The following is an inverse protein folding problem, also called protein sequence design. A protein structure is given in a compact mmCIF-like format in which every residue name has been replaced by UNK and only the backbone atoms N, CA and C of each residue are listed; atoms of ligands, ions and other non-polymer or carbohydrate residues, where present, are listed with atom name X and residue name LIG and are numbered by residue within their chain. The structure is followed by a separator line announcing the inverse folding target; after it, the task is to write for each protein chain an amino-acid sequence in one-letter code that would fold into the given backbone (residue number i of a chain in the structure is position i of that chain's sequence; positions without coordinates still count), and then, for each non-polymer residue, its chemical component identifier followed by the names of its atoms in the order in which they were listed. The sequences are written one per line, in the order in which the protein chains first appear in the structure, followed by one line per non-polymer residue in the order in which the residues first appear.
data_IF_225257645469
#
_entry.id   IF_225257645469
#
_cell.length_a   1.000
_cell.length_b   1.000
_cell.length_c   1.000
_cell.angle_alpha   90.00
_cell.angle_beta   90.00
_cell.angle_gamma   90.00
#
_symmetry.space_group_name_H-M   'P 1'
#
loop_
_entity.id
_entity.type
_entity.pdbx_description
1 polymer ?
#
# COMPACT_ATOMS: atom_id res chain seq x y z
N UNK A 1 22.06 50.68 19.61
CA UNK A 1 21.66 49.48 18.67
C UNK A 1 22.50 48.11 18.56
N UNK A 2 21.91 46.98 19.40
CA UNK A 2 23.07 45.78 18.92
C UNK A 2 22.63 45.07 18.22
N UNK A 3 23.44 44.87 17.23
CA UNK A 3 23.09 44.00 16.11
C UNK A 3 23.46 42.39 16.21
N UNK A 4 22.41 41.89 16.55
CA UNK A 4 23.08 40.19 17.15
C UNK A 4 22.92 40.04 15.43
N UNK A 5 24.38 39.62 15.15
CA UNK A 5 24.52 38.94 14.08
C UNK A 5 24.56 37.27 14.20
N UNK A 6 22.93 36.74 13.66
CA UNK A 6 23.08 35.27 14.05
C UNK A 6 23.97 34.68 12.92
N UNK A 7 24.39 33.82 13.56
CA UNK A 7 25.52 33.20 12.50
C UNK A 7 24.88 31.96 11.62
N UNK A 8 24.76 31.45 10.77
CA UNK A 8 24.42 30.39 9.80
C UNK A 8 24.72 29.47 10.56
N UNK A 9 25.26 28.94 11.60
CA UNK A 9 25.60 27.50 12.45
C UNK A 9 24.95 27.32 13.40
N UNK A 10 24.08 28.56 14.19
CA UNK A 10 23.20 28.16 15.30
C UNK A 10 21.92 27.50 14.29
N UNK A 11 21.66 27.35 13.34
CA UNK A 11 20.38 27.09 12.99
C UNK A 11 20.72 25.74 12.21
N UNK A 12 21.86 25.38 12.03
CA UNK A 12 22.52 24.29 11.94
C UNK A 12 22.39 22.68 13.21
N UNK A 13 21.96 22.98 13.90
CA UNK A 13 22.21 22.43 15.53
C UNK A 13 20.69 21.86 15.67
N UNK A 14 19.47 22.12 15.46
CA UNK A 14 18.39 21.51 15.83
C UNK A 14 17.74 20.38 14.64
N UNK A 15 18.58 20.18 13.71
CA UNK A 15 18.24 18.92 12.41
C UNK A 15 18.08 18.08 13.45
N UNK A 16 16.63 17.53 13.40
CA UNK A 16 16.82 16.03 13.85
C UNK A 16 17.57 15.12 12.67
N UNK A 17 18.02 13.95 13.16
CA UNK A 17 18.89 13.15 12.71
C UNK A 17 17.74 12.05 11.95
N UNK A 18 18.26 12.42 10.66
CA UNK A 18 17.53 11.52 9.15
C UNK A 18 18.12 10.27 9.57
N UNK A 19 17.02 9.05 9.54
CA UNK A 19 17.20 7.66 9.75
C UNK A 19 17.09 7.22 8.05
N UNK A 20 18.14 6.25 7.48
CA UNK A 20 17.68 5.18 6.32
C UNK A 20 17.50 3.93 6.36
N UNK A 21 16.60 3.31 6.46
CA UNK A 21 16.09 1.70 6.33
C UNK A 21 16.04 1.34 5.13
N UNK A 22 16.48 -0.17 4.23
CA UNK A 22 16.46 -0.72 3.30
C UNK A 22 15.12 -1.70 3.25
N UNK A 23 13.83 -1.35 3.03
CA UNK A 23 12.57 -1.91 2.71
C UNK A 23 12.59 -2.16 1.07
N UNK A 24 11.10 -3.03 0.88
CA UNK A 24 10.75 -3.72 -0.53
C UNK A 24 9.43 -3.02 -0.43
N UNK A 25 8.58 -2.27 -1.36
CA UNK A 25 7.41 -1.70 -1.30
C UNK A 25 6.94 -3.26 -1.87
N UNK A 26 5.43 -3.81 -1.08
CA UNK A 26 4.74 -4.33 -1.89
C UNK A 26 3.17 -3.32 -2.07
N UNK A 27 2.86 -3.39 -3.35
CA UNK A 27 1.73 -2.88 -3.85
C UNK A 27 0.30 -3.62 -4.32
N UNK A 28 -0.76 -3.80 -3.74
CA UNK A 28 -2.03 -4.63 -4.52
C UNK A 28 -2.63 -3.87 -5.10
N UNK A 29 -2.93 -4.69 -5.93
CA UNK A 29 -4.69 -3.76 -6.49
C UNK A 29 -5.32 -4.48 -6.39
N UNK A 30 -6.59 -3.47 -5.32
CA UNK A 30 -7.71 -4.54 -4.92
C UNK A 30 -8.87 -3.68 -5.57
N UNK A 31 -10.17 -4.39 -5.85
CA UNK A 31 -10.81 -4.26 -6.36
C UNK A 31 -12.09 -3.43 -5.28
N UNK A 32 -12.52 -2.35 -5.45
CA UNK A 32 -13.91 -1.86 -4.96
C UNK A 32 -14.80 -1.77 -5.64
N UNK A 33 -15.93 -1.43 -5.18
CA UNK A 33 -17.39 -0.69 -5.62
C UNK A 33 -17.02 0.50 -5.84
N UNK A 34 -17.75 0.87 -6.99
CA UNK A 34 -18.04 2.56 -7.63
C UNK A 34 -18.07 3.49 -6.60
N UNK A 35 -18.89 3.43 -5.90
CA UNK A 35 -19.70 4.07 -4.34
C UNK A 35 -18.30 4.06 -3.37
N UNK A 36 -17.49 3.36 -3.16
CA UNK A 36 -16.62 3.52 -2.69
C UNK A 36 -15.72 4.51 -2.79
N UNK A 37 -15.05 3.76 -4.56
CA UNK A 37 -14.34 5.01 -5.37
C UNK A 37 -14.35 6.15 -5.17
N UNK A 38 -15.93 6.47 -5.39
CA UNK A 38 -16.18 7.50 -5.20
C UNK A 38 -16.47 8.26 -3.83
N UNK A 39 -16.50 8.42 -2.78
CA UNK A 39 -16.66 8.33 -1.52
C UNK A 39 -15.34 8.85 -1.59
N UNK A 40 -14.14 7.82 -1.87
CA UNK A 40 -12.84 8.41 -1.42
C UNK A 40 -12.54 9.76 -2.42
N UNK A 41 -12.89 9.50 -3.57
CA UNK A 41 -12.44 10.66 -4.39
C UNK A 41 -13.03 11.99 -4.11
N UNK A 42 -14.30 12.00 -3.21
CA UNK A 42 -15.13 12.86 -2.27
C UNK A 42 -13.85 13.44 -1.10
N UNK A 43 -13.21 12.79 -0.94
CA UNK A 43 -12.05 13.21 0.42
C UNK A 43 -12.95 12.62 1.83
N UNK A 44 -13.64 11.29 1.37
CA UNK A 44 -13.94 10.46 2.61
C UNK A 44 -13.41 9.12 2.61
N UNK A 45 -11.81 8.93 3.38
CA UNK A 45 -11.19 7.70 3.22
C UNK A 45 -11.49 6.86 4.24
N UNK A 46 -12.88 7.15 4.77
CA UNK A 46 -13.26 6.30 6.00
C UNK A 46 -14.66 5.36 5.25
N UNK A 47 -14.97 5.73 4.51
CA UNK A 47 -15.51 4.79 3.23
C UNK A 47 -14.55 3.04 2.56
N UNK A 48 -13.50 3.27 3.08
CA UNK A 48 -12.58 1.82 3.12
C UNK A 48 -12.63 1.09 3.80
N UNK A 49 -12.45 1.65 5.51
CA UNK A 49 -13.19 0.69 6.22
C UNK A 49 -14.44 -0.06 6.41
N UNK A 50 -15.06 0.93 5.99
CA UNK A 50 -16.86 0.60 6.04
C UNK A 50 -17.11 -1.02 5.07
N UNK A 51 -16.13 -0.78 4.06
CA UNK A 51 -16.94 -1.55 2.86
C UNK A 51 -16.01 -2.85 3.23
N UNK A 52 -17.11 -4.04 2.82
CA UNK A 52 -16.99 -4.86 2.89
C UNK A 52 -15.88 -5.89 2.02
N UNK A 53 -16.02 -5.08 1.00
CA UNK A 53 -14.71 -5.48 0.01
C UNK A 53 -13.77 -5.45 0.57
N UNK A 54 -13.00 -4.30 0.54
CA UNK A 54 -11.72 -3.92 1.51
C UNK A 54 -11.50 -4.63 2.76
N UNK A 55 -12.63 -5.10 3.26
CA UNK A 55 -12.20 -5.53 4.89
C UNK A 55 -11.32 -6.90 4.97
N UNK A 56 -11.02 -8.13 4.13
CA UNK A 56 -10.03 -8.79 4.28
C UNK A 56 -8.40 -8.23 4.08
N UNK A 57 -8.53 -7.21 3.10
CA UNK A 57 -7.46 -6.91 3.23
C UNK A 57 -6.55 -5.88 4.39
N UNK A 58 -7.60 -4.63 4.62
CA UNK A 58 -7.40 -4.32 5.41
C UNK A 58 -7.16 -5.30 7.23
N UNK A 59 -7.95 -6.47 7.00
CA UNK A 59 -7.40 -7.28 8.39
C UNK A 59 -5.70 -8.16 7.87
N UNK A 60 -5.49 -8.49 6.90
CA UNK A 60 -4.64 -8.83 6.98
C UNK A 60 -3.01 -7.66 7.08
N UNK A 61 -3.66 -6.40 6.62
CA UNK A 61 -2.73 -5.40 7.33
C UNK A 61 -2.46 -4.88 8.51
N UNK A 62 -3.55 -4.93 9.08
CA UNK A 62 -3.40 -4.83 10.72
C UNK A 62 -3.14 -6.13 11.14
N UNK A 63 -3.19 -7.10 10.89
CA UNK A 63 -2.27 -8.57 11.79
C UNK A 63 -1.08 -9.32 11.01
N UNK A 64 -0.36 -8.15 10.69
CA UNK A 64 0.89 -8.54 10.03
C UNK A 64 1.87 -7.20 10.05
N UNK A 65 2.23 -7.09 11.02
CA UNK A 65 3.40 -6.71 12.21
C UNK A 65 4.29 -6.17 11.23
N UNK A 66 5.22 -6.81 10.17
CA UNK A 66 5.88 -6.79 9.57
C UNK A 66 6.01 -5.68 8.77
N UNK A 67 4.23 -5.69 8.34
CA UNK A 67 4.37 -4.57 7.11
C UNK A 67 3.78 -3.15 7.73
N UNK A 68 4.09 -1.81 6.79
CA UNK A 68 3.89 -0.25 7.54
C UNK A 68 4.77 -0.30 8.65
N UNK A 69 5.98 -1.05 9.04
CA UNK A 69 6.46 -0.46 10.16
C UNK A 69 7.52 0.75 10.16
N UNK A 70 7.51 1.70 10.54
CA UNK A 70 7.94 3.02 10.81
C UNK A 70 8.50 3.76 11.84
N UNK A 71 8.51 2.79 12.84
CA UNK A 71 9.34 2.66 14.27
C UNK A 71 8.00 3.04 15.21
N UNK A 72 7.63 4.21 15.83
CA UNK A 72 6.28 4.91 16.46
C UNK A 72 5.38 5.01 15.46
N UNK A 73 5.24 4.70 14.28
CA UNK A 73 4.25 4.22 13.48
C UNK A 73 4.06 3.03 12.70
N UNK A 74 3.26 2.33 13.24
CA UNK A 74 2.98 0.90 12.64
C UNK A 74 1.45 0.73 11.65
N UNK A 75 1.60 -0.49 10.97
CA UNK A 75 0.65 -0.74 9.97
C UNK A 75 0.21 0.71 8.73
N UNK A 76 1.67 1.06 8.78
CA UNK A 76 1.48 1.73 7.88
C UNK A 76 1.40 1.87 5.98
N UNK A 77 0.36 2.41 5.43
CA UNK A 77 -0.14 1.90 4.02
C UNK A 77 -0.81 2.98 3.40
N UNK A 78 -0.33 3.63 1.73
CA UNK A 78 -0.96 4.08 0.87
C UNK A 78 -2.11 3.80 0.44
N UNK A 79 -3.24 4.64 -0.12
CA UNK A 79 -3.85 4.29 -1.05
C UNK A 79 -4.12 5.37 -2.11
N UNK A 80 -3.81 4.44 -3.51
CA UNK A 80 -4.11 5.24 -4.70
C UNK A 80 -5.84 4.84 -5.17
N UNK A 81 -6.15 5.64 -5.41
CA UNK A 81 -7.70 5.52 -6.32
C UNK A 81 -7.28 5.24 -7.99
N UNK A 82 -7.69 4.22 -8.49
CA UNK A 82 -7.21 4.02 -9.93
C UNK A 82 -8.70 3.39 -11.02
N UNK A 83 -8.93 3.00 -12.07
CA UNK A 83 -9.60 1.98 -12.85
C UNK A 83 -8.27 1.10 -13.33
N UNK A 84 -9.12 -0.43 -13.14
CA UNK A 84 -8.31 -1.47 -14.40
C UNK A 84 -9.23 -1.58 -15.35
N UNK A 85 -8.71 -1.88 -16.28
CA UNK A 85 -8.68 -2.61 -17.42
C UNK A 85 -8.44 -3.96 -18.16
N UNK A 86 -9.29 -5.08 -18.28
CA UNK A 86 -8.94 -6.17 -18.69
C UNK A 86 -9.83 -7.01 -19.63
N UNK A 87 -9.58 -8.17 -20.54
CA UNK A 87 -10.31 -8.82 -21.55
C UNK A 87 -10.41 -10.12 -21.26
N UNK A 88 -11.59 -10.84 -20.61
CA UNK A 88 -11.49 -12.08 -20.08
C UNK A 88 -11.09 -13.33 -20.98
N UNK A 89 -9.89 -14.18 -21.12
CA UNK A 89 -9.81 -15.25 -22.31
C UNK A 89 -10.36 -16.31 -22.24
N UNK A 90 -10.23 -17.36 -23.34
CA UNK A 90 -11.05 -18.60 -23.31
C UNK A 90 -10.25 -19.64 -21.79
N UNK A 91 -11.05 -19.72 -21.54
CA UNK A 91 -10.53 -20.71 -19.98
C UNK A 91 -10.43 -20.27 -18.80
N UNK A 92 -10.72 -19.13 -18.74
CA UNK A 92 -10.84 -18.09 -17.30
C UNK A 92 -12.24 -18.33 -16.62
N UNK A 93 -12.09 -18.49 -15.62
CA UNK A 93 -13.39 -18.54 -14.78
C UNK A 93 -13.46 -17.04 -14.01
N UNK A 94 -13.80 -16.18 -14.38
CA UNK A 94 -13.50 -15.12 -13.79
C UNK A 94 -14.92 -14.25 -12.80
N UNK A 95 -14.45 -13.61 -11.19
CA UNK A 95 -15.19 -12.91 -10.76
C UNK A 95 -16.07 -12.15 -11.22
N UNK A 96 -15.55 -11.11 -12.24
CA UNK A 96 -16.04 -10.16 -12.96
C UNK A 96 -16.30 -10.68 -14.24
N UNK A 97 -17.02 -10.04 -14.91
CA UNK A 97 -17.57 -10.19 -16.61
C UNK A 97 -17.62 -11.51 -17.22
N UNK A 98 -17.49 -11.75 -18.65
CA UNK A 98 -17.54 -12.97 -18.97
C UNK A 98 -16.73 -13.27 -20.74
N UNK A 99 -16.19 -14.60 -20.84
CA UNK A 99 -15.47 -14.86 -21.72
C UNK A 99 -15.36 -14.26 -22.98
N UNK A 100 -14.58 -13.17 -23.67
CA UNK A 100 -14.45 -12.72 -24.77
C UNK A 100 -14.58 -11.32 -24.65
N UNK A 101 -15.34 -11.21 -23.13
CA UNK A 101 -16.03 -9.22 -23.30
C UNK A 101 -14.40 -8.51 -22.81
N UNK A 102 -14.63 -6.73 -22.88
CA UNK A 102 -13.43 -5.94 -22.65
C UNK A 102 -13.82 -5.56 -21.48
N UNK A 103 -13.58 -5.41 -19.87
CA UNK A 103 -14.25 -4.87 -18.87
C UNK A 103 -13.29 -3.69 -17.95
N UNK A 104 -13.85 -2.90 -17.48
CA UNK A 104 -13.30 -2.02 -16.25
C UNK A 104 -14.16 -2.13 -15.03
N UNK A 105 -13.30 -1.87 -14.42
CA UNK A 105 -13.25 -2.24 -12.26
C UNK A 105 -12.94 -1.27 -11.96
N UNK A 106 -13.78 -0.61 -10.60
CA UNK A 106 -12.97 0.96 -9.82
C UNK A 106 -11.71 -0.17 -8.72
N UNK A 107 -11.09 0.25 -8.68
CA UNK A 107 -9.83 -0.44 -8.08
C UNK A 107 -8.90 0.75 -7.15
N UNK A 108 -8.52 0.32 -6.10
CA UNK A 108 -7.06 0.98 -5.55
C UNK A 108 -6.25 0.35 -4.82
N UNK A 109 -4.95 0.63 -5.29
CA UNK A 109 -4.10 0.32 -4.74
C UNK A 109 -2.96 0.77 -3.71
N UNK A 110 -3.09 -0.31 -3.17
CA UNK A 110 -2.95 0.20 -1.86
C UNK A 110 -1.03 -0.51 -1.85
N UNK A 111 -0.29 0.38 -0.86
CA UNK A 111 1.35 -0.09 -1.30
C UNK A 111 1.72 0.52 0.81
N UNK A 112 2.44 -0.60 0.75
CA UNK A 112 2.98 -0.89 2.31
C UNK A 112 4.77 -1.37 2.14
N UNK A 113 5.59 -1.60 3.25
CA UNK A 113 6.51 -1.69 3.22
C UNK A 113 7.23 -2.90 3.60
N UNK A 114 7.69 -3.66 3.36
CA UNK A 114 8.34 -4.67 5.02
C UNK A 114 9.87 -4.46 4.67
N UNK A 115 10.36 -4.87 5.80
CA UNK A 115 11.92 -5.00 5.98
C UNK A 115 12.72 -5.74 4.88
N UNK A 116 13.77 -4.83 3.80
CA UNK A 116 14.44 -5.81 2.70
C UNK A 116 15.41 -7.00 3.50
N UNK A 117 15.48 -7.10 4.81
CA UNK A 117 15.89 -8.01 5.70
C UNK A 117 15.09 -9.36 5.89
N UNK A 118 14.13 -9.05 5.83
CA UNK A 118 13.01 -10.25 5.69
C UNK A 118 13.24 -11.68 5.17
N UNK A 119 12.74 -12.58 6.03
CA UNK A 119 13.40 -13.90 5.20
C UNK A 119 12.48 -13.99 4.30
N UNK A 120 13.25 -14.91 3.19
CA UNK A 120 12.13 -15.43 2.15
C UNK A 120 11.16 -16.26 2.09
N UNK A 121 11.38 -16.95 3.19
CA UNK A 121 9.79 -17.97 3.87
C UNK A 121 8.93 -17.05 4.57
N UNK A 122 9.38 -15.92 5.29
CA UNK A 122 8.97 -14.85 5.79
C UNK A 122 7.94 -13.73 4.79
N UNK A 123 8.23 -13.50 3.54
CA UNK A 123 8.06 -12.66 2.84
C UNK A 123 6.84 -13.80 1.72
N UNK A 124 7.86 -15.00 1.67
CA UNK A 124 6.29 -15.79 0.86
C UNK A 124 5.30 -16.16 1.65
N UNK A 125 5.13 -16.33 2.96
CA UNK A 125 4.13 -16.30 3.98
C UNK A 125 2.81 -14.87 3.94
N UNK A 126 3.76 -14.17 3.92
CA UNK A 126 2.97 -12.99 3.89
C UNK A 126 2.28 -12.59 2.41
N UNK A 127 2.70 -12.86 1.56
CA UNK A 127 2.47 -13.00 -0.06
C UNK A 127 1.56 -13.55 0.01
N UNK A 128 1.55 -14.93 0.07
CA UNK A 128 0.35 -16.25 0.46
C UNK A 128 -0.79 -15.61 1.02
N UNK A 129 -0.48 -14.99 2.14
CA UNK A 129 -2.33 -14.61 2.96
C UNK A 129 -2.87 -13.39 2.34
N UNK A 130 -1.63 -12.49 1.83
CA UNK A 130 -2.73 -11.45 0.96
C UNK A 130 -2.87 -12.19 -0.48
N UNK A 131 -2.74 -13.21 -0.90
CA UNK A 131 -2.93 -13.87 -2.31
C UNK A 131 -4.46 -14.46 -1.83
N UNK A 132 -4.27 -15.74 -1.12
CA UNK A 132 -5.82 -16.28 -0.32
C UNK A 132 -7.14 -15.15 -0.18
N UNK A 133 -6.82 -14.16 0.16
CA UNK A 133 -7.65 -13.05 0.64
C UNK A 133 -8.41 -12.35 -0.87
N UNK A 134 -7.67 -12.14 -1.57
CA UNK A 134 -7.95 -11.64 -2.67
C UNK A 134 -9.36 -11.69 -3.47
N UNK A 135 -10.24 -11.11 -3.80
CA UNK A 135 -11.56 -11.06 -4.53
C UNK A 135 -11.16 -11.37 -6.12
N UNK A 136 -10.23 -11.51 -6.68
CA UNK A 136 -9.55 -11.75 -7.87
C UNK A 136 -8.96 -13.15 -7.70
N UNK A 137 -9.21 -14.19 -8.94
CA UNK A 137 -8.55 -15.47 -8.67
C UNK A 137 -7.22 -15.60 -9.73
N UNK A 138 -6.64 -14.47 -9.80
CA UNK A 138 -4.88 -14.20 -10.16
C UNK A 138 -4.98 -12.95 -9.70
N UNK A 139 -4.46 -12.51 -8.57
CA UNK A 139 -4.35 -11.34 -7.67
C UNK A 139 -2.81 -10.39 -8.26
N UNK A 140 -3.06 -9.06 -8.62
CA UNK A 140 -2.19 -8.82 -8.97
C UNK A 140 -1.66 -7.78 -7.82
N UNK A 141 -0.33 -8.74 -7.58
CA UNK A 141 0.94 -7.81 -6.48
C UNK A 141 2.30 -7.89 -7.25
N UNK A 142 2.14 -6.08 -7.07
CA UNK A 142 3.96 -5.69 -7.11
C UNK A 142 4.68 -6.14 -5.56
N UNK A 143 5.82 -6.39 -6.37
CA UNK A 143 6.86 -6.17 -5.74
C UNK A 143 8.29 -5.92 -5.10
N UNK A 144 8.50 -4.61 -4.98
CA UNK A 144 9.85 -3.84 -5.32
C UNK A 144 11.43 -4.47 -5.04
N UNK A 145 11.88 -4.14 -6.11
CA UNK A 145 13.73 -4.60 -5.65
C UNK A 145 13.82 -3.40 -4.67
N UNK A 146 14.59 -3.91 -3.78
CA UNK A 146 15.26 -2.93 -2.15
C UNK A 146 15.56 -1.49 -2.80
N UNK A 147 14.84 -0.81 -1.59
CA UNK A 147 15.04 1.23 -1.60
C UNK A 147 15.32 1.31 -0.10
N UNK A 148 15.87 2.46 -0.09
CA UNK A 148 15.72 3.20 1.43
C UNK A 148 14.91 4.43 1.10
N UNK A 149 14.31 3.72 2.56
CA UNK A 149 13.14 4.58 2.86
C UNK A 149 13.77 6.31 3.79
N UNK A 150 13.59 7.08 3.83
CA UNK A 150 14.36 8.29 4.80
C UNK A 150 12.41 8.54 5.91
N UNK A 151 13.42 8.26 6.81
CA UNK A 151 12.38 8.99 7.86
C UNK A 151 13.24 9.99 8.84
N UNK A 152 12.88 10.98 9.63
CA UNK A 152 13.34 11.08 10.77
C UNK A 152 13.32 9.78 12.45
N UNK A 153 14.44 10.58 12.91
CA UNK A 153 15.07 9.40 14.02
C UNK A 153 13.99 9.92 15.43
#
# INVERSE_FOLDING_TARGET
MVTTTITPEAAARDRKPVRRRTVRAIKVHWPVPATTLAACAAGDPDALRSDESFAPLLRVLETSPELGDFGVYGDVFEVALGVESFTVRPGARPTLGSVGGHFLSSTVAVTTYVDATAGDDELALLLARLTDVHPWEVPVIELSAPMDLVTRA
#
